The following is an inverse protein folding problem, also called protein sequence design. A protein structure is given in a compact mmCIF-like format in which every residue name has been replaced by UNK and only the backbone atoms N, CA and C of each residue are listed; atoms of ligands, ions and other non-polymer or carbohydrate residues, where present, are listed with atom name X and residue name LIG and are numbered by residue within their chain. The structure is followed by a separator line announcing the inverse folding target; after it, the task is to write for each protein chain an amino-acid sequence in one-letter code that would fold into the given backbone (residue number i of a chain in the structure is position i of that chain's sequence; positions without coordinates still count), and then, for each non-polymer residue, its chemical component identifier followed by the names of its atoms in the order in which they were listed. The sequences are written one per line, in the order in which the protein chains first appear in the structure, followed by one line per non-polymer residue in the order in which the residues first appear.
data_IF_671791018797
#
_entry.id   IF_671791018797
#
_cell.length_a   1.000
_cell.length_b   1.000
_cell.length_c   1.000
_cell.angle_alpha   90.00
_cell.angle_beta   90.00
_cell.angle_gamma   90.00
#
_symmetry.space_group_name_H-M   'P 1'
#
loop_
_entity.id
_entity.type
_entity.pdbx_description
1 polymer ?
#
# COMPACT_ATOMS: atom_id res chain seq x y z
N UNK A 1 -59.31 16.79 10.29
CA UNK A 1 -59.34 15.52 10.20
C UNK A 1 -57.76 15.21 9.33
N UNK A 2 -56.90 14.43 10.14
CA UNK A 2 -56.13 14.05 8.95
C UNK A 2 -56.34 12.91 8.03
N UNK A 3 -56.22 13.33 6.70
CA UNK A 3 -56.11 12.38 5.92
C UNK A 3 -55.28 11.06 5.84
N UNK A 4 -55.89 10.00 6.35
CA UNK A 4 -55.00 8.52 6.24
C UNK A 4 -54.44 8.70 5.18
N UNK A 5 -53.45 8.89 4.79
CA UNK A 5 -52.64 8.19 3.41
C UNK A 5 -52.55 6.90 2.90
N UNK A 6 -53.70 6.67 2.45
CA UNK A 6 -53.62 5.44 2.06
C UNK A 6 -52.32 4.24 2.03
N UNK A 7 -52.36 3.28 1.83
CA UNK A 7 -51.41 2.39 2.68
C UNK A 7 -50.53 2.33 1.06
N UNK A 8 -51.01 2.81 0.01
CA UNK A 8 -50.11 2.42 -1.37
C UNK A 8 -49.42 3.88 -2.02
N UNK A 9 -49.73 5.26 -1.12
CA UNK A 9 -49.51 6.29 -1.24
C UNK A 9 -47.89 6.18 -0.33
N UNK A 10 -48.07 5.43 1.13
CA UNK A 10 -46.85 5.29 2.00
C UNK A 10 -46.19 4.48 1.09
N UNK A 11 -46.61 3.59 0.55
CA UNK A 11 -45.11 2.61 -0.35
C UNK A 11 -44.71 3.36 -1.47
N UNK A 12 -45.12 4.02 -2.43
CA UNK A 12 -44.91 4.96 -3.60
C UNK A 12 -43.42 5.98 -2.59
N UNK A 13 -43.72 6.37 -1.69
CA UNK A 13 -42.62 7.72 -0.72
C UNK A 13 -41.93 6.75 -0.38
N UNK A 14 -42.30 5.18 0.39
CA UNK A 14 -40.65 4.94 0.49
C UNK A 14 -40.00 4.28 -0.77
N UNK A 15 -40.65 3.45 -1.67
CA UNK A 15 -40.03 2.98 -3.14
C UNK A 15 -39.14 4.93 -3.27
N UNK A 16 -39.58 5.52 -3.44
CA UNK A 16 -38.86 7.00 -4.00
C UNK A 16 -37.81 7.41 -3.22
N UNK A 17 -37.62 7.67 -1.81
CA UNK A 17 -36.77 7.24 -0.58
C UNK A 17 -35.83 6.75 -0.52
N UNK A 18 -35.68 5.03 -0.94
CA UNK A 18 -35.32 4.39 -0.96
C UNK A 18 -33.98 4.19 -2.52
N UNK A 19 -35.13 4.67 -3.42
CA UNK A 19 -34.33 4.87 -4.49
C UNK A 19 -33.54 6.02 -4.67
N UNK A 20 -34.00 7.09 -4.12
CA UNK A 20 -32.88 8.50 -4.15
C UNK A 20 -31.20 7.53 -3.15
N UNK A 21 -31.99 7.16 -2.14
CA UNK A 21 -30.79 6.69 -0.75
C UNK A 21 -29.95 5.55 -1.97
N UNK A 22 -30.35 4.86 -2.52
CA UNK A 22 -29.53 3.79 -3.33
C UNK A 22 -28.63 4.21 -4.55
N UNK A 23 -28.97 5.33 -5.01
CA UNK A 23 -28.38 6.41 -6.22
C UNK A 23 -27.07 6.81 -5.28
N UNK A 24 -27.36 7.82 -4.64
CA UNK A 24 -26.48 8.38 -3.64
C UNK A 24 -25.47 7.43 -3.17
N UNK A 25 -25.98 6.11 -2.56
CA UNK A 25 -24.97 5.18 -2.15
C UNK A 25 -24.21 4.57 -3.41
N UNK A 26 -24.33 4.74 -4.92
CA UNK A 26 -23.91 4.14 -5.82
C UNK A 26 -22.86 5.38 -6.17
N UNK A 27 -22.86 6.48 -5.79
CA UNK A 27 -21.97 7.22 -5.98
C UNK A 27 -21.24 7.70 -5.22
N UNK A 28 -21.51 7.82 -3.91
CA UNK A 28 -20.68 7.56 -2.94
C UNK A 28 -19.69 6.22 -2.23
N UNK A 29 -19.78 5.28 -2.56
CA UNK A 29 -19.45 4.16 -2.37
C UNK A 29 -18.31 4.22 -3.08
N UNK A 30 -18.04 4.30 -4.61
CA UNK A 30 -16.66 4.60 -5.25
C UNK A 30 -15.83 5.46 -4.77
N UNK A 31 -16.04 6.78 -4.45
CA UNK A 31 -15.78 7.82 -4.49
C UNK A 31 -14.74 7.57 -3.05
N UNK A 32 -15.56 7.15 -1.78
CA UNK A 32 -15.21 7.22 -0.30
C UNK A 32 -14.82 5.93 -0.18
N UNK A 33 -15.07 5.06 -0.73
CA UNK A 33 -14.86 3.74 -0.47
C UNK A 33 -13.39 2.99 -1.42
N UNK A 34 -13.24 3.12 -2.38
CA UNK A 34 -12.02 3.08 -3.34
C UNK A 34 -10.56 3.72 -2.78
N UNK A 35 -10.88 4.62 -2.23
CA UNK A 35 -9.91 5.71 -1.95
C UNK A 35 -9.31 5.35 -0.54
N UNK A 36 -10.09 4.50 0.33
CA UNK A 36 -9.62 3.90 1.23
C UNK A 36 -8.60 2.02 1.15
N UNK A 37 -9.32 1.77 0.21
CA UNK A 37 -9.18 0.75 -0.29
C UNK A 37 -8.15 0.71 -0.99
N UNK A 38 -7.51 1.73 -1.95
CA UNK A 38 -6.28 2.26 -2.21
C UNK A 38 -4.86 2.56 -1.33
N UNK A 39 -5.17 1.67 -0.25
CA UNK A 39 -3.77 2.04 1.40
C UNK A 39 -3.51 0.62 1.26
N UNK A 40 -2.13 0.25 1.77
CA UNK A 40 -1.34 -0.55 2.20
C UNK A 40 -1.72 -1.23 3.25
N UNK A 41 -2.49 -2.15 3.84
CA UNK A 41 -3.21 -2.65 4.70
C UNK A 41 -2.24 -2.23 6.13
N UNK A 42 -2.63 -2.29 7.21
CA UNK A 42 -1.99 -1.96 8.21
C UNK A 42 -1.88 -3.73 8.88
N UNK A 43 -2.68 -4.49 8.59
CA UNK A 43 -2.15 -6.14 9.10
C UNK A 43 -1.38 -6.86 7.75
N UNK A 44 -0.77 -5.83 7.25
CA UNK A 44 0.54 -6.59 6.26
C UNK A 44 1.39 -7.96 7.04
N UNK A 45 1.34 -8.80 6.96
CA UNK A 45 2.47 -10.26 7.17
C UNK A 45 2.54 -10.81 5.84
N UNK A 46 3.85 -10.36 4.99
CA UNK A 46 4.29 -11.31 4.34
C UNK A 46 5.48 -11.79 4.07
N UNK A 47 5.89 -13.13 3.74
CA UNK A 47 7.04 -13.96 3.45
C UNK A 47 7.09 -13.76 2.23
N UNK A 48 8.49 -13.68 1.57
CA UNK A 48 8.83 -13.96 -0.04
C UNK A 48 10.21 -15.20 0.23
N UNK A 49 10.34 -15.93 -0.30
CA UNK A 49 11.77 -16.76 -0.67
C UNK A 49 11.81 -16.64 -1.74
N UNK A 50 13.34 -16.65 -2.20
CA UNK A 50 13.78 -16.67 -3.16
C UNK A 50 15.04 -17.78 -3.53
N UNK A 51 15.29 -18.20 -4.41
CA UNK A 51 16.47 -19.24 -4.73
C UNK A 51 17.08 -19.01 -5.94
N UNK A 52 18.27 -19.40 -5.42
CA UNK A 52 19.51 -19.37 -6.78
C UNK A 52 20.56 -20.50 -6.48
N UNK A 53 21.63 -20.14 -7.35
CA UNK A 53 22.89 -20.88 -7.21
C UNK A 53 23.78 -20.15 -7.57
N UNK A 54 24.64 -20.09 -6.74
CA UNK A 54 25.71 -19.04 -7.32
C UNK A 54 27.17 -19.38 -6.79
N UNK A 55 28.30 -18.65 -6.93
CA UNK A 55 29.59 -18.51 -6.71
C UNK A 55 29.64 -17.83 -5.16
N UNK A 56 30.02 -18.09 -4.00
CA UNK A 56 30.27 -17.94 -2.45
C UNK A 56 31.54 -18.11 -2.12
N UNK A 57 32.46 -17.25 -1.68
CA UNK A 57 34.10 -16.61 -0.51
C UNK A 57 33.44 -17.57 0.63
N UNK A 58 34.23 -18.62 0.69
CA UNK A 58 34.23 -19.09 2.00
C UNK A 58 35.21 -19.05 3.11
N UNK A 59 34.62 -17.75 3.73
CA UNK A 59 35.28 -17.43 4.36
C UNK A 59 36.28 -17.61 5.35
N UNK A 60 36.08 -19.09 6.36
CA UNK A 60 36.85 -19.71 6.43
C UNK A 60 38.12 -19.68 6.09
N UNK A 61 38.24 -20.01 4.87
CA UNK A 61 39.63 -20.06 3.62
C UNK A 61 40.28 -18.81 3.92
N UNK A 62 39.50 -17.36 4.08
CA UNK A 62 40.64 -16.58 4.30
C UNK A 62 41.06 -16.16 5.78
N UNK A 63 40.38 -16.77 6.66
CA UNK A 63 41.19 -16.84 7.63
C UNK A 63 42.43 -17.89 7.85
N UNK A 64 42.41 -19.18 6.98
CA UNK A 64 43.23 -19.87 6.87
C UNK A 64 44.35 -19.28 5.82
N UNK A 65 44.43 -18.43 5.04
CA UNK A 65 45.55 -17.75 4.36
C UNK A 65 45.07 -17.84 3.46
N UNK A 66 44.27 -17.84 2.15
CA UNK A 66 44.16 -18.30 0.70
C UNK A 66 41.95 -17.72 0.77
N UNK A 67 42.14 -16.89 -0.67
CA UNK A 67 40.98 -16.74 -0.91
C UNK A 67 40.19 -17.95 -1.76
N UNK A 68 39.32 -18.87 -0.71
CA UNK A 68 38.41 -19.80 -2.06
C UNK A 68 37.33 -19.67 -2.15
N UNK A 69 36.80 -19.67 -3.98
CA UNK A 69 35.18 -19.34 -3.87
C UNK A 69 34.85 -21.00 -4.43
N UNK A 70 34.04 -20.95 -3.45
CA UNK A 70 32.80 -22.19 -4.09
C UNK A 70 31.88 -21.95 -4.68
N UNK A 71 31.71 -22.77 -5.83
CA UNK A 71 31.21 -22.57 -7.00
C UNK A 71 29.62 -23.84 -6.79
N UNK A 72 28.93 -23.77 -7.37
CA UNK A 72 27.31 -23.72 -7.39
C UNK A 72 26.86 -23.74 -6.49
N UNK A 73 26.78 -23.10 -5.38
CA UNK A 73 26.46 -23.08 -4.16
C UNK A 73 24.72 -23.27 -4.02
N UNK A 74 23.92 -23.43 -3.61
CA UNK A 74 22.38 -23.40 -3.33
C UNK A 74 22.19 -22.08 -2.14
N UNK A 75 21.35 -21.38 -3.10
CA UNK A 75 21.38 -20.24 -2.35
C UNK A 75 19.84 -20.30 -1.91
N UNK A 76 19.67 -19.41 -0.98
CA UNK A 76 18.02 -19.16 -0.42
C UNK A 76 18.61 -18.16 0.18
N UNK A 77 17.14 -16.99 -0.05
CA UNK A 77 16.69 -15.58 0.92
C UNK A 77 15.40 -15.72 0.88
N UNK A 78 15.17 -15.35 2.13
CA UNK A 78 14.11 -15.56 3.24
C UNK A 78 14.00 -13.97 3.57
N UNK A 79 12.95 -13.40 3.27
CA UNK A 79 12.37 -11.75 3.58
C UNK A 79 10.99 -11.84 4.49
N UNK A 80 10.92 -11.29 5.19
CA UNK A 80 9.82 -11.32 6.29
C UNK A 80 9.64 -10.16 6.43
N UNK A 81 8.08 -9.41 5.79
CA UNK A 81 8.34 -7.91 5.97
C UNK A 81 6.70 -7.98 7.04
N UNK A 82 6.54 -6.83 8.14
CA UNK A 82 5.37 -7.23 8.65
C UNK A 82 5.37 -5.45 9.06
N UNK A 83 4.13 -5.13 9.60
CA UNK A 83 4.08 -3.69 10.03
C UNK A 83 4.03 -3.26 12.08
N UNK A 84 4.95 -2.39 12.33
CA UNK A 84 5.50 -1.82 13.10
C UNK A 84 4.37 -0.27 13.39
N UNK A 85 5.14 -0.21 14.93
CA UNK A 85 4.42 1.35 15.22
C UNK A 85 5.78 2.24 14.82
N UNK A 86 5.08 3.94 14.67
CA UNK A 86 4.39 4.18 14.36
C UNK A 86 3.38 3.53 13.11
N UNK A 87 1.89 3.69 12.98
CA UNK A 87 1.68 3.34 11.40
C UNK A 87 -0.17 3.74 12.12
N UNK A 88 -0.28 4.28 11.27
CA UNK A 88 -2.27 4.90 11.55
C UNK A 88 -2.54 4.87 10.06
N UNK A 89 -4.10 5.97 9.42
CA UNK A 89 -4.70 6.24 8.45
C UNK A 89 -3.85 6.23 7.11
N UNK A 90 -2.74 7.37 7.23
CA UNK A 90 -2.36 7.89 6.59
C UNK A 90 -0.41 7.03 6.07
N UNK A 91 0.19 6.99 7.26
CA UNK A 91 1.57 6.12 7.51
C UNK A 91 1.28 4.78 7.75
N UNK A 92 2.40 4.08 7.41
CA UNK A 92 2.60 2.69 7.51
C UNK A 92 3.92 2.74 7.84
N UNK A 93 4.46 1.69 9.36
CA UNK A 93 6.29 1.65 9.62
C UNK A 93 6.14 -0.22 8.90
N UNK A 94 7.28 0.15 8.14
CA UNK A 94 7.11 -1.51 7.60
C UNK A 94 8.62 -1.91 8.27
N UNK A 95 8.93 -3.00 8.79
CA UNK A 95 10.24 -3.84 8.96
C UNK A 95 10.18 -4.65 8.25
N UNK A 96 10.92 -5.27 7.92
CA UNK A 96 11.79 -6.14 7.03
C UNK A 96 12.81 -6.77 7.55
N UNK A 97 12.89 -8.22 7.94
CA UNK A 97 13.98 -8.68 7.94
C UNK A 97 14.54 -9.96 6.63
N UNK A 98 15.87 -9.68 6.61
CA UNK A 98 15.79 -10.39 5.41
C UNK A 98 17.38 -11.44 6.15
N UNK A 99 16.95 -12.66 5.53
CA UNK A 99 18.53 -13.49 5.39
C UNK A 99 19.02 -14.08 4.14
N UNK A 100 20.18 -14.46 4.01
CA UNK A 100 20.54 -15.19 2.70
C UNK A 100 21.59 -16.15 3.32
N UNK A 101 21.22 -17.36 3.23
CA UNK A 101 21.84 -18.52 3.22
C UNK A 101 21.88 -19.27 1.99
N UNK A 102 23.38 -20.33 2.47
CA UNK A 102 24.06 -21.27 1.55
C UNK A 102 23.22 -22.55 1.81
N UNK A 103 22.50 -23.39 1.47
CA UNK A 103 21.87 -24.54 1.74
C UNK A 103 22.56 -25.31 2.18
N UNK A 104 23.59 -25.94 1.61
CA UNK A 104 24.54 -26.94 1.30
C UNK A 104 25.55 -27.11 3.42
N UNK A 105 25.16 -25.88 3.78
CA UNK A 105 25.54 -26.12 5.38
C UNK A 105 24.42 -25.76 6.02
N UNK A 106 24.49 -26.25 7.31
CA UNK A 106 23.50 -26.26 8.97
C UNK A 106 23.98 -25.30 9.30
N UNK A 107 22.93 -24.67 9.95
CA UNK A 107 22.96 -23.53 11.40
C UNK A 107 23.62 -22.19 10.85
N UNK A 108 24.53 -22.32 12.01
CA UNK A 108 25.16 -20.55 11.45
C UNK A 108 26.49 -20.33 10.17
N UNK A 109 26.97 -21.52 9.98
CA UNK A 109 27.76 -21.88 9.51
C UNK A 109 27.11 -21.77 7.67
N UNK A 110 25.79 -21.67 7.35
CA UNK A 110 25.34 -21.35 6.55
C UNK A 110 24.83 -20.16 5.83
N UNK A 111 24.71 -19.34 7.20
CA UNK A 111 24.27 -17.94 6.74
C UNK A 111 25.41 -17.00 6.51
N UNK A 112 25.35 -16.23 5.49
CA UNK A 112 25.94 -15.54 4.53
C UNK A 112 25.40 -13.88 5.07
N UNK A 113 24.42 -13.83 4.97
CA UNK A 113 23.99 -12.04 5.17
C UNK A 113 22.75 -12.40 6.41
N UNK A 114 22.37 -10.87 7.43
CA UNK A 114 21.23 -11.21 7.78
C UNK A 114 21.06 -9.42 7.88
N UNK A 115 20.17 -9.03 8.03
CA UNK A 115 19.52 -7.47 8.40
C UNK A 115 17.83 -7.23 8.40
N UNK A 116 17.73 -6.56 9.16
CA UNK A 116 16.66 -5.93 9.45
C UNK A 116 16.76 -4.44 8.97
N UNK A 117 15.43 -3.98 7.99
CA UNK A 117 15.47 -2.55 7.27
C UNK A 117 13.97 -2.30 8.04
N UNK A 118 14.26 -1.19 8.30
CA UNK A 118 12.60 -0.18 9.14
C UNK A 118 12.69 0.64 8.32
N UNK A 119 11.31 1.67 7.37
CA UNK A 119 10.95 2.62 6.69
C UNK A 119 9.34 2.74 7.08
N UNK A 120 9.28 4.20 7.67
CA UNK A 120 7.62 4.61 7.55
C UNK A 120 7.40 5.12 6.15
N UNK A 121 6.19 4.70 5.37
CA UNK A 121 5.90 5.00 4.11
C UNK A 121 4.44 5.37 4.25
N UNK A 122 4.15 6.71 2.92
CA UNK A 122 2.90 6.84 3.04
C UNK A 122 2.17 5.38 2.55
N UNK A 123 0.63 5.68 2.82
CA UNK A 123 0.52 4.12 2.10
C UNK A 123 -0.43 4.10 1.08
N UNK A 124 -0.29 5.38 0.19
CA UNK A 124 -1.27 5.35 -1.47
C UNK A 124 -0.27 5.26 -2.03
N UNK A 125 1.05 6.11 -1.55
CA UNK A 125 2.19 6.30 -2.66
C UNK A 125 2.90 4.95 -2.70
N UNK A 126 3.42 4.57 -1.41
CA UNK A 126 4.28 4.24 -1.18
C UNK A 126 5.53 4.26 -1.06
N UNK A 127 5.93 6.12 -0.60
CA UNK A 127 7.19 6.74 -0.56
C UNK A 127 6.79 6.98 0.25
N UNK A 128 8.82 6.69 0.76
CA UNK A 128 9.40 7.12 2.16
C UNK A 128 8.48 8.41 2.97
N UNK A 129 8.40 8.43 4.34
CA UNK A 129 8.06 9.42 4.69
C UNK A 129 9.30 10.74 5.17
N UNK A 130 9.07 12.03 5.35
CA UNK A 130 10.34 12.67 5.73
C UNK A 130 10.17 12.87 7.04
N UNK A 131 8.81 12.36 8.42
CA UNK A 131 9.23 13.00 9.29
C UNK A 131 9.63 11.49 10.19
N UNK A 132 10.46 10.64 9.95
CA UNK A 132 11.06 9.38 10.52
C UNK A 132 11.52 8.67 9.46
N UNK A 133 13.14 8.84 9.69
CA UNK A 133 13.94 8.34 9.23
C UNK A 133 14.33 6.86 8.97
N UNK A 134 14.42 6.16 8.50
CA UNK A 134 14.48 4.68 8.42
C UNK A 134 15.63 4.21 8.66
N UNK A 135 15.61 3.00 9.16
CA UNK A 135 16.84 2.35 10.37
C UNK A 135 17.29 1.01 9.47
N UNK A 136 18.58 0.69 9.34
CA UNK A 136 19.03 -0.44 8.74
C UNK A 136 20.35 -1.09 10.17
N UNK A 137 19.67 -2.67 10.01
CA UNK A 137 20.47 -3.24 11.40
C UNK A 137 21.01 -4.55 10.43
N UNK A 138 22.69 -4.24 10.42
CA UNK A 138 23.37 -5.35 9.64
C UNK A 138 24.29 -6.54 10.63
N UNK A 139 24.27 -6.24 12.34
CA UNK A 139 24.53 -6.57 13.33
C UNK A 139 24.12 -7.01 14.50
N UNK A 140 23.23 -7.73 14.83
CA UNK A 140 22.50 -8.50 15.71
C UNK A 140 22.90 -7.34 17.34
N UNK A 141 24.54 -7.26 17.69
CA UNK A 141 24.81 -6.71 18.88
C UNK A 141 24.87 -5.53 18.82
N UNK A 142 24.77 -4.64 17.73
CA UNK A 142 24.79 -3.40 17.47
C UNK A 142 23.42 -2.76 17.13
N UNK A 143 22.76 -1.61 17.71
CA UNK A 143 21.92 -0.30 17.45
C UNK A 143 21.74 -0.52 15.78
N UNK A 144 20.47 -0.30 15.03
CA UNK A 144 20.42 -0.18 14.03
C UNK A 144 20.73 1.04 13.74
N UNK A 145 21.11 1.79 12.68
CA UNK A 145 21.97 2.95 12.15
C UNK A 145 20.72 3.37 11.35
N UNK A 146 20.92 4.57 11.75
CA UNK A 146 19.84 5.43 11.22
C UNK A 146 20.55 6.01 9.65
N UNK A 147 19.39 5.76 8.61
CA UNK A 147 19.81 5.44 6.94
C UNK A 147 18.41 6.44 6.70
N UNK A 148 18.61 7.69 5.76
CA UNK A 148 17.22 8.50 5.15
C UNK A 148 16.79 7.30 3.94
N UNK A 149 15.64 6.97 3.76
CA UNK A 149 15.15 6.49 2.56
C UNK A 149 14.66 7.65 1.37
N UNK A 150 14.94 6.93 0.48
CA UNK A 150 14.46 7.55 -0.69
C UNK A 150 13.91 6.89 -2.03
N UNK A 151 12.66 7.08 -2.49
CA UNK A 151 11.82 6.02 -3.26
C UNK A 151 11.36 5.01 -2.89
N UNK A 152 10.73 4.56 -3.43
CA UNK A 152 10.04 3.22 -3.23
C UNK A 152 11.12 1.88 -2.94
N UNK A 153 10.20 1.26 -2.03
CA UNK A 153 10.29 -0.18 -1.23
C UNK A 153 9.68 -0.92 -1.11
N UNK A 154 9.69 -2.37 -1.26
CA UNK A 154 8.92 -3.51 -1.26
C UNK A 154 7.57 -3.34 -2.19
N UNK A 155 6.67 -2.37 -2.26
CA UNK A 155 5.80 -2.27 -3.12
C UNK A 155 5.95 -0.88 -4.01
N UNK A 156 4.68 -1.31 -5.16
CA UNK A 156 4.99 0.30 -5.77
C UNK A 156 3.50 0.74 -5.85
N UNK A 157 3.29 1.93 -5.93
CA UNK A 157 2.17 2.96 -5.71
C UNK A 157 0.85 1.73 -6.52
N UNK A 158 -0.58 1.88 -5.76
CA UNK A 158 -1.66 1.51 -6.28
C UNK A 158 -1.88 2.76 -7.64
N UNK A 159 -2.09 1.54 -8.86
CA UNK A 159 -2.25 2.31 -9.88
C UNK A 159 -1.15 2.57 -10.75
N UNK A 160 -0.01 1.41 -10.73
CA UNK A 160 1.54 1.89 -11.06
C UNK A 160 1.23 2.58 -12.28
N UNK A 161 2.24 3.15 -12.69
CA UNK A 161 2.11 3.59 -14.51
C UNK A 161 3.35 2.77 -15.21
N UNK A 162 3.53 2.91 -16.42
CA UNK A 162 4.44 2.15 -17.05
C UNK A 162 5.60 3.27 -17.04
N UNK A 163 6.48 3.70 -16.24
CA UNK A 163 7.16 4.73 -16.02
C UNK A 163 8.51 4.22 -15.09
N UNK A 164 9.75 5.34 -14.95
CA UNK A 164 10.72 4.93 -14.26
C UNK A 164 10.36 5.73 -12.60
N UNK A 165 10.41 5.00 -11.66
CA UNK A 165 10.58 5.28 -10.92
C UNK A 165 11.77 5.03 -9.52
N UNK A 166 12.21 6.15 -8.63
CA UNK A 166 13.11 6.30 -8.19
C UNK A 166 12.66 4.63 -7.18
N UNK A 167 13.75 3.68 -6.58
CA UNK A 167 13.66 2.86 -6.02
C UNK A 167 14.87 2.20 -5.05
N UNK A 168 14.84 2.15 -3.86
CA UNK A 168 15.64 2.57 -2.85
C UNK A 168 16.48 1.04 -3.04
N UNK A 169 17.72 0.83 -2.67
CA UNK A 169 18.95 -0.53 -2.69
C UNK A 169 19.51 -0.28 -1.00
N UNK A 170 18.81 -1.66 -0.32
CA UNK A 170 19.42 -1.42 1.15
C UNK A 170 21.25 -1.49 1.28
N UNK A 171 21.23 -2.18 -0.01
CA UNK A 171 22.81 -2.06 0.06
C UNK A 171 23.63 -0.94 -0.11
N UNK A 172 23.03 -0.96 -0.94
CA UNK A 172 24.32 0.52 -1.65
C UNK A 172 23.31 2.01 -0.99
N UNK A 173 22.40 1.53 -0.13
CA UNK A 173 21.83 3.16 0.67
C UNK A 173 21.26 3.92 -0.22
N UNK A 174 21.46 4.20 -1.43
CA UNK A 174 20.76 5.25 -2.33
C UNK A 174 19.54 4.41 -3.45
N UNK A 175 19.08 5.38 -4.01
CA UNK A 175 17.64 5.76 -5.21
C UNK A 175 18.52 5.04 -6.22
N UNK A 176 17.89 4.59 -7.11
CA UNK A 176 18.07 4.66 -8.21
C UNK A 176 16.88 4.19 -8.98
N UNK A 177 16.68 4.50 -10.41
CA UNK A 177 15.66 4.70 -11.27
C UNK A 177 15.47 2.99 -11.49
N UNK A 178 14.34 2.54 -11.51
CA UNK A 178 13.90 1.37 -11.51
C UNK A 178 12.81 1.61 -12.54
N UNK A 179 13.59 1.20 -13.68
CA UNK A 179 12.50 1.21 -15.58
C UNK A 179 11.81 0.62 -15.93
N UNK A 180 10.34 0.61 -16.39
CA UNK A 180 9.50 0.27 -17.01
C UNK A 180 10.14 -0.15 -18.51
N UNK A 181 10.17 -1.80 -18.21
CA UNK A 181 10.70 -2.68 -19.70
C UNK A 181 9.14 -3.04 -20.48
N UNK A 182 8.19 -3.89 -19.92
CA UNK A 182 7.57 -4.56 -20.67
C UNK A 182 6.08 -4.35 -19.71
N UNK A 183 4.94 -4.59 -20.16
CA UNK A 183 3.74 -5.29 -20.24
C UNK A 183 3.92 -6.53 -20.16
N UNK A 184 3.19 -7.54 -19.58
CA UNK A 184 3.59 -9.08 -19.79
C UNK A 184 2.72 -9.90 -19.02
N UNK A 185 2.40 -10.84 -18.66
CA UNK A 185 1.35 -12.01 -18.11
C UNK A 185 1.73 -12.87 -17.27
N UNK A 186 1.79 -12.93 -16.26
CA UNK A 186 1.83 -14.47 -15.20
C UNK A 186 1.09 -14.55 -14.36
N UNK A 187 0.81 -16.24 -14.81
CA UNK A 187 -0.73 -17.04 -14.69
C UNK A 187 -1.79 -16.60 -14.69
N UNK A 188 -1.77 -15.48 -15.91
CA UNK A 188 -3.14 -14.81 -16.10
C UNK A 188 -3.74 -13.95 -15.40
N UNK A 189 -2.63 -13.10 -14.97
CA UNK A 189 -2.10 -11.92 -13.99
C UNK A 189 -1.94 -10.67 -15.33
N UNK A 190 -1.90 -9.96 -15.45
CA UNK A 190 -1.27 -8.87 -16.31
C UNK A 190 -0.12 -8.12 -15.53
N UNK A 191 0.98 -7.68 -15.55
CA UNK A 191 2.29 -7.58 -14.60
C UNK A 191 3.46 -6.50 -15.67
N UNK A 192 3.62 -5.31 -15.21
CA UNK A 192 4.76 -4.68 -15.72
C UNK A 192 5.72 -5.10 -15.01
N UNK A 193 6.97 -4.87 -16.01
CA UNK A 193 8.51 -5.81 -15.52
C UNK A 193 8.62 -4.64 -15.34
N UNK A 194 9.61 -4.34 -14.67
CA UNK A 194 10.56 -3.04 -14.56
C UNK A 194 12.54 -4.11 -13.87
N UNK A 195 13.36 -3.28 -14.40
CA UNK A 195 14.16 -2.88 -13.88
C UNK A 195 15.01 -2.41 -13.84
N UNK A 196 15.83 -2.28 -12.81
CA UNK A 196 16.89 -1.38 -12.16
C UNK A 196 18.41 -1.81 -12.39
N UNK A 197 19.75 -1.28 -12.30
CA UNK A 197 20.71 -1.49 -12.00
C UNK A 197 21.45 -0.44 -11.25
N UNK A 198 22.36 -1.18 -10.02
CA UNK A 198 23.08 -0.95 -9.10
C UNK A 198 24.46 -0.89 -9.13
N UNK A 199 25.23 -0.13 -8.69
CA UNK A 199 26.71 -0.51 -8.88
C UNK A 199 27.31 0.06 -9.93
N UNK A 200 29.02 0.07 -9.97
CA UNK A 200 29.68 -0.38 -9.05
C UNK A 200 29.80 0.50 -7.51
N UNK A 201 29.13 0.20 -6.48
CA UNK A 201 29.33 0.80 -5.27
C UNK A 201 30.52 0.67 -4.32
N UNK A 202 31.25 1.14 -3.55
CA UNK A 202 32.12 1.10 -3.01
C UNK A 202 31.54 0.72 -1.29
N UNK A 203 31.27 -0.72 -0.92
CA UNK A 203 30.90 -0.74 0.33
C UNK A 203 31.27 -0.09 1.75
N UNK A 204 32.60 -0.24 1.67
CA UNK A 204 33.24 1.10 2.58
C UNK A 204 33.12 1.45 2.77
N UNK A 205 32.94 2.46 1.66
CA UNK A 205 31.92 4.12 1.77
C UNK A 205 30.94 3.84 2.18
N UNK A 206 29.80 3.25 2.20
CA UNK A 206 28.54 3.53 2.49
C UNK A 206 28.63 2.37 4.19
N UNK A 207 28.90 1.25 4.20
CA UNK A 207 28.74 0.51 5.25
C UNK A 207 29.60 0.09 5.82
N UNK A 208 29.68 0.96 7.22
CA UNK A 208 31.19 0.48 7.78
C UNK A 208 31.03 -0.98 8.89
N UNK A 209 31.49 -2.08 8.31
CA UNK A 209 31.97 -3.05 8.38
C UNK A 209 33.49 -3.13 7.97
N UNK A 210 34.11 -4.25 9.18
CA UNK A 210 35.79 -4.68 8.83
C UNK A 210 35.72 -5.26 7.67
N UNK A 211 34.56 -6.36 7.46
CA UNK A 211 34.68 -6.87 6.06
C UNK A 211 34.86 -6.02 5.01
N UNK A 212 34.71 -4.64 4.98
CA UNK A 212 33.94 -4.27 3.46
C UNK A 212 36.01 -3.68 2.88
N UNK A 213 36.86 -4.03 3.83
CA UNK A 213 37.78 -3.19 2.91
C UNK A 213 39.25 -3.75 4.29
N UNK A 214 39.38 -4.75 3.39
CA UNK A 214 40.15 -5.44 3.78
C UNK A 214 41.98 -5.84 3.75
N UNK A 215 43.20 -5.46 4.24
CA UNK A 215 44.68 -5.65 4.15
C UNK A 215 44.99 -7.12 4.58
N UNK A 216 45.25 -7.92 3.23
CA UNK A 216 46.04 -9.20 3.61
C UNK A 216 47.18 -9.34 2.54
N UNK A 217 47.58 -10.05 2.81
CA UNK A 217 48.92 -10.53 2.20
C UNK A 217 48.33 -11.21 0.59
N UNK A 218 49.22 -10.73 -0.79
CA UNK A 218 49.17 -10.93 -2.14
C UNK A 218 48.50 -12.25 -2.00
N UNK A 219 49.03 -12.98 -2.13
CA UNK A 219 49.26 -14.68 -1.91
C UNK A 219 47.86 -15.12 -1.08
N UNK A 220 47.66 -14.73 -0.10
CA UNK A 220 46.31 -14.81 0.16
C UNK A 220 45.02 -14.55 -0.82
N UNK A 221 45.06 -13.70 -1.46
CA UNK A 221 44.10 -13.08 -2.78
C UNK A 221 44.16 -13.30 -3.63
N UNK A 222 45.63 -14.19 -3.65
CA UNK A 222 45.41 -15.49 -5.29
C UNK A 222 45.88 -14.23 -6.21
N UNK A 223 46.94 -13.11 -5.87
CA UNK A 223 47.50 -12.11 -6.76
C UNK A 223 48.97 -12.06 -6.60
N UNK A 224 49.48 -11.76 -7.83
CA UNK A 224 51.12 -11.14 -7.45
C UNK A 224 51.70 -10.34 -6.72
N UNK A 225 52.49 -10.73 -5.50
CA UNK A 225 52.97 -9.96 -4.80
C UNK A 225 53.55 -10.58 -3.49
N UNK A 226 53.50 -12.12 -3.30
CA UNK A 226 53.78 -12.80 -2.50
C UNK A 226 53.03 -12.60 -1.01
N UNK A 227 54.10 -12.19 -0.38
CA UNK A 227 53.42 -11.64 0.98
C UNK A 227 53.60 -10.39 1.52
N UNK A 228 53.50 -9.48 0.22
CA UNK A 228 53.23 -8.06 0.30
C UNK A 228 51.68 -7.88 0.31
N UNK A 229 51.58 -7.28 1.57
CA UNK A 229 50.32 -6.28 1.76
C UNK A 229 49.48 -5.97 0.62
N UNK A 230 48.17 -6.30 0.50
CA UNK A 230 47.15 -5.59 -0.63
C UNK A 230 46.12 -5.33 0.17
N UNK A 231 45.78 -4.20 -0.19
CA UNK A 231 43.99 -4.03 0.46
C UNK A 231 43.59 -3.89 -0.81
N UNK A 232 41.92 -4.59 -0.45
CA UNK A 232 40.97 -4.78 -1.60
C UNK A 232 39.88 -4.22 -0.43
N UNK A 233 38.71 -3.89 -1.52
CA UNK A 233 38.07 -2.72 -1.07
C UNK A 233 36.31 -3.99 -1.68
N UNK A 234 35.29 -3.79 -0.52
CA UNK A 234 34.13 -4.57 -0.91
C UNK A 234 33.40 -3.94 -1.94
N UNK A 235 32.90 -4.36 -3.18
CA UNK A 235 32.29 -3.63 -4.42
C UNK A 235 30.94 -4.78 -4.48
N UNK A 236 29.81 -4.20 -4.71
CA UNK A 236 28.31 -4.41 -5.09
C UNK A 236 27.55 -3.62 -6.19
N UNK A 237 27.51 -5.05 -6.69
CA UNK A 237 26.95 -4.69 -8.10
C UNK A 237 25.26 -5.50 -7.96
N UNK A 238 24.29 -4.74 -8.51
CA UNK A 238 22.81 -6.04 -8.69
C UNK A 238 22.06 -5.32 -9.81
N UNK A 239 21.91 -6.53 -10.56
CA UNK A 239 20.46 -6.57 -11.38
C UNK A 239 19.23 -6.47 -11.07
N UNK A 240 18.31 -5.94 -10.43
CA UNK A 240 17.40 -6.07 -9.74
C UNK A 240 15.95 -6.34 -11.06
N UNK A 241 14.96 -7.37 -11.06
CA UNK A 241 14.10 -7.28 -11.69
C UNK A 241 12.81 -7.69 -11.05
N UNK A 242 11.70 -6.93 -11.23
CA UNK A 242 10.31 -7.03 -10.83
C UNK A 242 9.43 -7.02 -11.86
N UNK A 243 8.35 -7.78 -10.86
CA UNK A 243 6.68 -7.95 -11.94
C UNK A 243 5.90 -7.49 -11.08
N UNK A 244 4.79 -6.43 -11.30
CA UNK A 244 4.29 -5.91 -10.55
C UNK A 244 3.02 -5.62 -11.17
N UNK A 245 1.52 -6.22 -9.92
CA UNK A 245 0.30 -5.98 -10.81
C UNK A 245 0.24 -4.86 -10.71
N UNK A 246 -0.39 -4.15 -11.62
CA UNK A 246 -0.51 -2.46 -11.71
C UNK A 246 -1.68 -1.66 -10.63
N UNK A 247 -2.50 -2.62 -10.83
CA UNK A 247 -3.71 -1.94 -9.77
C UNK A 247 -3.55 -1.53 -8.27
N UNK A 248 -2.93 -2.98 -7.85
CA UNK A 248 -2.88 -2.65 -6.24
C UNK A 248 -1.29 -2.50 -6.04
N UNK A 249 -0.26 -2.60 -7.22
CA UNK A 249 1.46 -2.16 -6.97
C UNK A 249 1.92 -3.54 -6.37
N UNK A 250 1.01 -4.62 -6.19
CA UNK A 250 2.03 -6.11 -5.70
C UNK A 250 3.07 -6.22 -6.25
N UNK A 251 4.79 -6.49 -6.13
CA UNK A 251 5.34 -7.19 -6.21
C UNK A 251 4.67 -9.12 -6.64
N UNK A 252 4.43 -9.84 -7.46
CA UNK A 252 4.05 -10.46 -7.66
C UNK A 252 5.58 -11.88 -7.93
N UNK A 253 6.52 -10.87 -8.46
CA UNK A 253 7.28 -11.75 -8.74
C UNK A 253 8.97 -11.26 -9.04
N UNK A 254 10.03 -11.52 -8.27
CA UNK A 254 11.31 -10.27 -7.85
C UNK A 254 12.48 -11.54 -8.55
N UNK A 255 13.52 -11.23 -9.22
CA UNK A 255 14.80 -11.11 -9.33
C UNK A 255 15.94 -10.68 -9.24
N UNK A 256 16.68 -10.85 -8.24
CA UNK A 256 18.01 -10.34 -8.50
C UNK A 256 19.54 -10.73 -9.19
N UNK A 257 19.70 -10.13 -9.43
CA UNK A 257 21.48 -10.87 -10.00
C UNK A 257 22.60 -10.02 -9.38
N UNK A 258 22.90 -10.67 -8.22
CA UNK A 258 23.78 -9.91 -6.93
C UNK A 258 25.18 -10.04 -7.49
N UNK A 259 26.13 -9.27 -7.67
CA UNK A 259 27.47 -9.48 -7.50
C UNK A 259 28.20 -8.32 -6.60
N UNK A 260 28.78 -9.58 -5.57
CA UNK A 260 30.01 -8.64 -4.40
C UNK A 260 30.96 -8.99 -5.00
N UNK A 261 32.18 -8.47 -5.10
CA UNK A 261 33.62 -8.71 -4.83
C UNK A 261 34.61 -8.09 -4.56
N UNK A 262 35.82 -8.19 -4.00
CA UNK A 262 36.60 -7.72 -3.45
C UNK A 262 37.52 -7.14 -4.44
N UNK A 263 37.76 -5.79 -4.69
CA UNK A 263 38.89 -5.16 -5.78
C UNK A 263 39.60 -4.47 -5.49
N UNK A 264 40.51 -4.01 -6.14
CA UNK A 264 41.36 -2.35 -6.14
C UNK A 264 41.12 -1.23 -6.73
N UNK A 265 39.97 -1.91 -7.86
CA UNK A 265 39.33 -0.89 -8.63
C UNK A 265 37.94 -1.84 -9.01
N UNK A 266 36.87 -0.31 -9.28
CA UNK A 266 35.68 -0.57 -9.65
C UNK A 266 35.03 -1.57 -10.69
N UNK A 267 34.53 -2.25 -10.82
CA UNK A 267 33.82 -3.42 -12.07
C UNK A 267 35.10 -3.67 -12.09
N UNK A 268 36.06 -4.29 -11.78
CA UNK A 268 36.76 -5.58 -12.17
C UNK A 268 37.08 -6.48 -10.58
N UNK A 269 36.04 -7.61 -10.57
CA UNK A 269 36.24 -8.19 -9.46
C UNK A 269 37.51 -9.25 -9.68
N UNK A 270 38.55 -8.95 -8.50
CA UNK A 270 39.60 -9.87 -8.11
C UNK A 270 39.34 -11.34 -7.29
N UNK A 271 38.40 -11.26 -6.72
CA UNK A 271 37.95 -12.37 -5.73
C UNK A 271 36.34 -11.93 -5.44
N UNK A 272 36.04 -13.28 -6.18
CA UNK A 272 34.41 -12.82 -6.01
C UNK A 272 33.93 -13.36 -4.42
N UNK A 273 33.07 -12.53 -3.93
CA UNK A 273 32.41 -12.50 -2.77
C UNK A 273 30.92 -13.74 -2.08
N UNK A 274 29.96 -13.13 -3.23
CA UNK A 274 28.90 -13.40 -4.04
C UNK A 274 28.55 -12.87 -5.21
N UNK A 275 28.60 -13.77 -6.39
CA UNK A 275 27.68 -13.85 -7.67
C UNK A 275 26.66 -14.97 -8.15
N UNK A 276 25.41 -14.69 -8.06
CA UNK A 276 24.37 -15.52 -8.02
C UNK A 276 23.12 -14.69 -8.54
N UNK A 277 22.53 -14.96 -9.22
CA UNK A 277 21.01 -14.70 -9.55
C UNK A 277 20.34 -15.62 -8.73
N UNK A 278 19.61 -14.59 -8.67
CA UNK A 278 18.19 -15.64 -7.13
C UNK A 278 17.15 -15.11 -7.85
N UNK A 279 15.79 -15.69 -7.90
CA UNK A 279 14.41 -15.50 -8.09
C UNK A 279 13.28 -16.28 -7.26
N UNK A 280 12.26 -15.43 -6.83
CA UNK A 280 11.34 -16.05 -6.20
C UNK A 280 10.83 -16.97 -6.46
N UNK A 281 10.75 -18.46 -5.72
CA UNK A 281 10.05 -19.53 -5.96
C UNK A 281 8.96 -19.93 -6.30
N UNK A 282 8.31 -20.32 -6.90
CA UNK A 282 6.97 -20.68 -7.38
C UNK A 282 5.85 -20.42 -6.41
N UNK A 283 6.12 -21.37 -4.73
CA UNK A 283 5.18 -20.80 -4.32
C UNK A 283 4.92 -19.71 -3.60
N UNK A 284 5.99 -18.14 -3.76
CA UNK A 284 6.26 -17.25 -3.19
C UNK A 284 5.47 -16.29 -4.71
N UNK A 285 5.68 -16.59 -5.75
CA UNK A 285 5.04 -15.60 -7.04
C UNK A 285 3.48 -16.62 -7.15
N UNK A 286 2.82 -17.65 -6.63
CA UNK A 286 1.63 -18.05 -6.45
C UNK A 286 1.05 -17.11 -5.35
N UNK A 287 1.64 -17.30 -4.22
CA UNK A 287 1.08 -16.67 -3.06
C UNK A 287 0.57 -15.05 -3.47
N UNK A 288 2.20 -14.72 -4.03
CA UNK A 288 2.07 -12.85 -4.53
C UNK A 288 0.70 -12.20 -5.50
N UNK A 289 0.79 -13.25 -6.42
CA UNK A 289 -0.48 -13.29 -7.21
C UNK A 289 -1.87 -13.48 -7.24
N UNK A 290 -1.75 -14.05 -5.60
CA UNK A 290 -3.01 -14.59 -4.63
C UNK A 290 -3.63 -13.47 -4.21
N UNK A 291 -3.08 -12.62 -3.59
CA UNK A 291 -2.70 -11.44 -2.99
C UNK A 291 -2.90 -10.07 -3.93
N UNK A 292 -2.52 -9.89 -5.23
CA UNK A 292 -2.86 -9.39 -6.15
C UNK A 292 -4.50 -9.21 -6.47
N UNK A 293 -4.30 -10.90 -6.75
CA UNK A 293 -6.25 -10.62 -7.06
C UNK A 293 -7.01 -10.26 -6.12
N UNK A 294 -6.80 -10.84 -4.88
CA UNK A 294 -7.40 -10.51 -3.47
C UNK A 294 -7.70 -9.01 -3.52
N UNK A 295 -6.77 -8.38 -3.79
CA UNK A 295 -6.88 -6.98 -3.77
C UNK A 295 -7.47 -6.27 -4.73
N UNK A 296 -7.49 -6.87 -6.20
CA UNK A 296 -8.25 -6.41 -7.57
C UNK A 296 -9.62 -6.68 -7.02
N UNK A 297 -10.09 -7.82 -6.84
CA UNK A 297 -11.04 -8.36 -6.52
C UNK A 297 -11.98 -7.36 -5.32
N UNK A 298 -11.65 -6.61 -4.31
CA UNK A 298 -12.21 -6.22 -3.62
C UNK A 298 -11.57 -4.43 -4.59
N UNK A 299 -11.30 -4.49 -4.83
CA UNK A 299 -11.35 -2.82 -5.27
C UNK A 299 -12.72 -3.26 -6.61
N UNK A 300 -12.58 -4.23 -7.23
CA UNK A 300 -13.29 -3.89 -8.59
C UNK A 300 -14.94 -4.37 -7.91
N UNK A 301 -15.07 -5.02 -6.48
CA UNK A 301 -16.56 -5.26 -5.97
C UNK A 301 -16.85 -3.89 -5.65
N UNK A 302 -16.23 -2.91 -4.62
CA UNK A 302 -16.46 -1.83 -4.48
C UNK A 302 -16.60 -0.54 -5.18
N UNK A 303 -15.92 -0.79 -5.87
CA UNK A 303 -15.81 0.38 -7.25
C UNK A 303 -16.42 0.77 -8.12
N UNK A 304 -16.76 -0.99 -8.66
CA UNK A 304 -17.64 -1.37 -9.94
C UNK A 304 -19.04 -2.07 -9.74
N UNK A 305 -18.68 -2.95 -9.27
CA UNK A 305 -20.28 -3.89 -9.13
C UNK A 305 -21.14 -3.53 -8.12
N UNK A 306 -20.59 -3.15 -6.95
CA UNK A 306 -21.94 -3.18 -5.85
C UNK A 306 -22.94 -1.55 -6.19
N UNK A 307 -21.21 -0.58 -7.02
CA UNK A 307 -21.88 1.05 -7.04
C UNK A 307 -23.11 0.53 -8.13
N UNK A 308 -22.90 0.04 -9.68
CA UNK A 308 -23.85 -0.70 -10.65
C UNK A 308 -25.10 -1.52 -9.88
N UNK A 309 -24.82 -2.19 -8.98
CA UNK A 309 -26.04 -3.26 -8.36
C UNK A 309 -26.97 -2.08 -7.80
N UNK A 310 -26.62 -1.37 -6.93
CA UNK A 310 -27.50 -0.52 -6.48
C UNK A 310 -27.63 0.87 -7.38
N UNK A 311 -27.02 1.72 -8.14
CA UNK A 311 -27.61 2.53 -9.28
C UNK A 311 -29.02 1.77 -9.88
N UNK A 312 -28.63 0.52 -10.31
CA UNK A 312 -30.09 -0.71 -11.09
C UNK A 312 -31.13 -0.57 -10.00
N UNK A 313 -30.62 -1.18 -8.83
CA UNK A 313 -31.70 -1.00 -8.20
C UNK A 313 -32.06 0.34 -7.41
N UNK A 314 -31.64 1.26 -7.62
CA UNK A 314 -32.46 2.80 -6.86
C UNK A 314 -33.09 3.23 -8.39
N UNK A 315 -32.95 3.35 -9.30
CA UNK A 315 -33.84 3.33 -11.11
C UNK A 315 -34.93 2.78 -10.96
N UNK A 316 -34.78 1.57 -10.78
CA UNK A 316 -36.03 0.26 -10.75
C UNK A 316 -37.13 1.02 -9.22
N UNK A 317 -36.78 1.38 -8.14
CA UNK A 317 -36.99 1.50 -6.81
C UNK A 317 -38.12 2.91 -7.10
N UNK A 318 -37.41 4.26 -7.87
CA UNK A 318 -37.76 5.25 -8.56
C UNK A 318 -38.94 5.30 -9.26
N UNK A 319 -38.53 4.56 -10.46
CA UNK A 319 -39.72 4.37 -11.21
C UNK A 319 -40.70 3.85 -10.55
N UNK A 320 -40.45 2.54 -9.62
CA UNK A 320 -41.77 2.04 -9.44
C UNK A 320 -42.56 2.88 -8.32
N UNK A 321 -41.32 3.57 -7.49
CA UNK A 321 -42.58 4.19 -6.18
C UNK A 321 -42.84 5.65 -7.65
N UNK A 322 -42.63 6.39 -8.59
CA UNK A 322 -43.39 7.22 -9.65
C UNK A 322 -44.96 6.70 -10.08
N UNK A 323 -44.47 5.63 -10.50
CA UNK A 323 -45.66 5.09 -11.56
C UNK A 323 -46.52 4.40 -10.12
N UNK A 324 -46.30 4.23 -8.93
CA UNK A 324 -47.74 4.03 -8.19
C UNK A 324 -47.81 5.53 -7.52
N UNK A 325 -47.41 6.15 -7.80
CA UNK A 325 -47.85 7.46 -6.89
C UNK A 325 -48.51 8.05 -7.77
N UNK A 326 -48.32 8.35 -9.62
CA UNK A 326 -49.33 8.52 -10.31
C UNK A 326 -50.48 7.96 -10.20
N UNK A 327 -50.54 6.65 -10.33
CA UNK A 327 -51.65 5.67 -10.24
C UNK A 327 -52.98 6.02 -9.19
N UNK A 328 -52.47 6.53 -8.29
CA UNK A 328 -52.97 6.93 -6.70
C UNK A 328 -53.51 8.78 -6.67
N UNK A 329 -53.01 8.69 -7.98
CA UNK A 329 -53.33 10.09 -7.93
C UNK A 329 -54.85 11.02 -8.94
N UNK A 330 -55.99 9.89 -8.73
CA UNK A 330 -57.04 10.39 -9.42
C UNK A 330 -57.38 11.49 -9.34
N UNK A 331 -58.36 12.24 -9.96
CA UNK A 331 -58.58 13.73 -10.54
C UNK A 331 -59.34 14.27 -9.16
N UNK A 332 -59.31 14.93 -7.91
CA UNK A 332 -60.27 15.20 -6.91
C UNK A 332 -61.07 16.14 -7.70
N UNK A 333 -62.31 15.64 -7.66
CA UNK A 333 -63.54 16.02 -7.82
C UNK A 333 -63.41 17.45 -7.15
N UNK A 334 -63.50 18.81 -8.30
CA UNK A 334 -64.18 19.34 -7.05
C UNK A 334 -65.59 19.67 -6.12
N UNK A 335 -65.23 20.20 -4.90
CA UNK A 335 -66.31 20.36 -3.92
C UNK A 335 -67.45 21.14 -4.64
N UNK A 336 -68.62 20.21 -4.89
CA UNK A 336 -69.89 20.76 -5.58
C UNK A 336 -70.35 22.35 -4.06
N UNK A 337 -69.98 23.40 -4.45
CA UNK A 337 -71.23 24.07 -3.03
C UNK A 337 -72.07 24.23 -3.86
N UNK A 338 -72.88 24.34 -2.62
CA UNK A 338 -74.37 23.78 -2.21
C UNK A 338 -74.79 25.21 -2.18
N UNK A 339 -75.77 25.77 -3.33
CA UNK A 339 -75.96 26.96 -3.36
C UNK A 339 -76.88 27.46 -2.19
N UNK A 340 -77.09 28.93 -1.66
CA UNK A 340 -78.04 29.22 -0.32
C UNK A 340 -79.79 29.20 -0.44
N UNK A 341 -79.61 28.26 0.25
CA UNK A 341 -81.59 28.70 1.02
C UNK A 341 -81.48 29.72 2.03
N UNK A 342 -82.34 30.54 0.68
CA UNK A 342 -83.07 32.12 1.66
C UNK A 342 -84.19 31.29 2.45
N UNK A 343 -83.84 31.99 4.01
CA UNK A 343 -85.40 32.03 4.86
C UNK A 343 -85.09 33.53 5.59
N UNK A 344 -85.93 34.22 5.17
CA UNK A 344 -86.29 35.37 6.18
C UNK A 344 -86.32 35.49 7.55
N UNK A 345 -86.29 36.31 8.26
CA UNK A 345 -86.74 36.94 9.39
C UNK A 345 -85.83 37.31 10.09
N UNK A 346 -86.06 39.27 10.31
CA UNK A 346 -86.14 39.51 11.48
C UNK A 346 -84.80 39.79 12.50
N UNK A 347 -84.37 41.05 12.32
CA UNK A 347 -84.20 42.29 13.37
C UNK A 347 -83.00 42.29 14.34
N UNK A 348 -82.85 43.57 14.34
CA UNK A 348 -82.59 44.71 15.66
C UNK A 348 -80.78 44.39 15.67
N UNK A 349 -79.65 45.71 15.43
CA UNK A 349 -78.87 46.34 15.43
C UNK A 349 -78.76 46.61 17.28
N UNK A 350 -77.61 47.45 17.65
CA UNK A 350 -76.33 47.11 17.35
C UNK A 350 -75.44 47.79 18.78
N UNK A 351 -74.21 47.49 18.67
CA UNK A 351 -73.23 47.68 20.12
C UNK A 351 -71.89 47.47 19.31
N UNK A 352 -70.91 48.44 19.26
CA UNK A 352 -69.68 48.49 19.28
C UNK A 352 -68.82 48.50 20.55
N UNK A 353 -67.65 48.56 21.09
CA UNK A 353 -66.11 48.18 20.25
C UNK A 353 -65.64 47.68 22.04
N UNK A 354 -64.68 46.66 22.24
CA UNK A 354 -63.21 46.74 22.51
C UNK A 354 -62.12 46.22 22.32
N UNK A 355 -61.39 47.27 22.05
CA UNK A 355 -60.31 47.36 21.74
C UNK A 355 -59.42 46.62 22.96
N UNK A 356 -58.23 46.23 22.58
CA UNK A 356 -56.99 45.71 23.63
C UNK A 356 -55.79 45.48 23.13
N UNK A 357 -54.62 46.09 22.78
CA UNK A 357 -53.44 46.21 22.85
C UNK A 357 -52.78 45.16 23.60
N UNK A 358 -52.20 43.87 23.53
CA UNK A 358 -51.02 43.91 24.33
C UNK A 358 -49.79 43.50 23.50
N UNK A 359 -48.70 44.29 23.57
CA UNK A 359 -47.53 44.51 23.37
C UNK A 359 -46.91 43.93 24.24
N UNK A 360 -45.34 43.70 24.24
CA UNK A 360 -44.49 43.49 25.13
C UNK A 360 -44.04 41.68 25.80
N UNK A 361 -42.98 41.02 25.51
CA UNK A 361 -41.63 41.31 26.06
C UNK A 361 -41.70 39.65 26.51
N UNK A 362 -40.25 39.55 26.23
CA UNK A 362 -39.31 38.73 26.91
C UNK A 362 -38.33 37.84 27.08
N UNK A 363 -37.56 38.07 26.36
CA UNK A 363 -35.98 37.52 26.14
C UNK A 363 -35.79 36.63 27.33
N UNK A 364 -35.29 35.76 27.41
CA UNK A 364 -34.43 34.95 28.32
C UNK A 364 -33.50 33.94 27.71
N UNK A 365 -32.66 34.67 28.35
CA UNK A 365 -31.00 34.35 27.97
C UNK A 365 -30.66 33.88 29.06
N UNK A 366 -30.00 32.13 28.38
CA UNK A 366 -29.23 31.23 29.46
C UNK A 366 -28.11 31.19 29.34
N UNK A 367 -26.90 31.19 30.45
CA UNK A 367 -25.73 31.52 30.03
C UNK A 367 -24.79 29.96 29.92
N UNK A 368 -23.83 30.52 29.25
CA UNK A 368 -22.65 29.28 28.85
C UNK A 368 -21.86 28.96 30.44
N UNK A 369 -21.42 27.69 30.91
CA UNK A 369 -20.82 27.74 31.74
C UNK A 369 -19.15 26.74 30.95
N UNK A 370 -18.47 27.89 31.41
CA UNK A 370 -17.15 27.29 30.98
C UNK A 370 -16.73 26.40 32.22
N UNK A 371 -15.71 24.97 31.80
CA UNK A 371 -15.11 24.44 32.36
C UNK A 371 -13.66 24.00 31.99
N UNK A 372 -12.83 24.42 32.39
CA UNK A 372 -11.26 24.43 31.86
C UNK A 372 -10.98 23.57 33.28
N UNK A 373 -9.70 22.39 32.50
CA UNK A 373 -7.95 21.85 33.60
C UNK A 373 -9.03 20.76 34.32
N UNK A 374 -8.83 19.66 33.85
CA UNK A 374 -7.41 19.28 34.59
C UNK A 374 -7.10 18.02 33.80
#
# INVERSE_FOLDING_TARGET
MAERSGPSRIVALVLIGLGAFLLIAAIMIPTYTVSRLEKTPLDLEVTTISTGTGSVLNSASLAAGRAVVDQNVPLVSQRFVTVENPSDADEITVQAGQTLIRSDKQGDTGLLTASVDRVTLDRVSSMPVESQVGTIQLQSDKPAEEVPHTGLQYKFPFNTEQKSYPYFDVNARESKDIDFVEETEINGTTVYKFEQKVGPVDLSSVVNLPTNKLTLPAATWGVEGGDAPVTMTRWYENTRTLWVEPETGVVVKGGEDIHQYYSRTAGKAEVEVLKAPIEFDENTVEFQIQQAKDGMDRLSLFGRTVPIVLGILGVIALIAGVLLGLRNGGPRQPARTGGPQHTDGGGVAPSEPHNRDWTTDQTEVIPRTNLAKE
#
